data_IF_550553598128
#
_entry.id   IF_550553598128
#
_cell.length_a   1.000
_cell.length_b   1.000
_cell.length_c   1.000
_cell.angle_alpha   90.00
_cell.angle_beta   90.00
_cell.angle_gamma   90.00
#
_symmetry.space_group_name_H-M   'P 1'
#
loop_
_entity.id
_entity.type
_entity.pdbx_description
1 polymer ?
#
# COMPACT_ATOMS: atom_id res chain seq x y z
N UNK A 1 1.60 -28.79 44.83
CA UNK A 1 1.71 -29.02 43.29
C UNK A 1 0.41 -28.70 42.62
N UNK A 2 0.42 -27.44 42.28
CA UNK A 2 -0.58 -26.43 41.57
C UNK A 2 0.06 -25.56 41.00
N UNK A 3 0.99 -24.82 41.18
CA UNK A 3 1.38 -23.22 40.16
C UNK A 3 2.53 -24.05 39.67
N UNK A 4 3.04 -25.09 39.67
CA UNK A 4 3.87 -25.27 38.69
C UNK A 4 3.49 -26.09 37.34
N UNK A 5 2.41 -26.30 37.31
CA UNK A 5 1.49 -27.13 36.12
C UNK A 5 0.98 -25.42 35.16
N UNK A 6 0.40 -24.42 36.22
CA UNK A 6 0.03 -23.09 35.31
C UNK A 6 1.14 -22.12 34.49
N UNK A 7 2.17 -22.39 35.41
CA UNK A 7 3.51 -21.51 35.16
C UNK A 7 4.16 -22.54 33.62
N UNK A 8 4.03 -24.22 33.28
CA UNK A 8 4.53 -24.70 32.44
C UNK A 8 3.61 -24.07 31.49
N UNK A 9 2.18 -24.46 31.53
CA UNK A 9 0.92 -24.27 30.74
C UNK A 9 1.19 -22.38 30.16
N UNK A 10 1.47 -21.92 30.87
CA UNK A 10 2.06 -20.48 30.38
C UNK A 10 3.25 -19.92 29.70
N UNK A 11 3.93 -20.84 29.92
CA UNK A 11 5.67 -21.01 29.02
C UNK A 11 5.56 -21.37 28.18
N UNK A 12 4.56 -22.57 28.06
CA UNK A 12 4.46 -23.46 26.41
C UNK A 12 3.37 -22.62 25.94
N UNK A 13 2.37 -22.18 26.24
CA UNK A 13 1.64 -21.04 25.54
C UNK A 13 2.15 -19.99 24.90
N UNK A 14 3.27 -19.48 25.48
CA UNK A 14 4.41 -18.40 24.83
C UNK A 14 5.40 -18.86 24.13
N UNK A 15 5.78 -19.88 24.21
CA UNK A 15 6.60 -20.71 22.99
C UNK A 15 5.82 -20.86 21.85
N UNK A 16 4.84 -21.62 22.03
CA UNK A 16 3.66 -22.09 20.91
C UNK A 16 2.99 -21.04 20.18
N UNK A 17 2.86 -19.65 21.07
CA UNK A 17 2.48 -18.59 20.01
C UNK A 17 3.56 -17.80 19.38
N UNK A 18 5.12 -17.56 20.16
CA UNK A 18 6.02 -17.32 19.42
C UNK A 18 6.23 -18.24 17.74
N UNK A 19 6.29 -19.56 17.69
CA UNK A 19 6.35 -20.43 16.65
C UNK A 19 5.17 -20.35 15.89
N UNK A 20 4.02 -19.85 16.39
CA UNK A 20 2.75 -20.01 15.37
C UNK A 20 2.98 -18.81 14.65
N UNK A 21 3.16 -17.64 15.54
CA UNK A 21 3.35 -16.29 14.74
C UNK A 21 4.13 -16.10 13.85
N UNK A 22 5.68 -16.71 13.84
CA UNK A 22 6.43 -16.52 13.16
C UNK A 22 6.06 -17.63 11.73
N UNK A 23 5.50 -18.96 11.98
CA UNK A 23 4.94 -19.61 10.99
C UNK A 23 3.95 -19.12 10.30
N UNK A 24 2.98 -18.29 10.97
CA UNK A 24 1.88 -17.22 10.16
C UNK A 24 2.93 -16.41 9.08
N UNK A 25 3.45 -15.49 9.92
CA UNK A 25 4.42 -14.53 9.21
C UNK A 25 5.06 -14.85 8.07
N UNK A 26 5.78 -16.39 7.95
CA UNK A 26 6.42 -16.70 6.77
C UNK A 26 5.52 -16.97 5.88
N UNK A 27 4.32 -17.78 6.54
CA UNK A 27 3.72 -18.25 5.48
C UNK A 27 2.72 -16.72 4.64
N UNK A 28 2.49 -15.55 5.38
CA UNK A 28 2.02 -14.52 5.06
C UNK A 28 3.36 -14.02 3.78
N UNK A 29 4.41 -13.43 4.32
CA UNK A 29 5.09 -13.43 3.41
C UNK A 29 5.53 -14.01 2.06
N UNK A 30 5.36 -15.60 2.30
CA UNK A 30 5.10 -16.13 1.02
C UNK A 30 3.91 -15.75 -0.16
N UNK A 31 2.78 -15.84 0.72
CA UNK A 31 1.51 -15.46 0.12
C UNK A 31 1.99 -14.39 -0.60
N UNK A 32 2.16 -13.05 0.03
CA UNK A 32 2.34 -11.78 -0.71
C UNK A 32 3.21 -11.96 -1.82
N UNK A 33 4.59 -12.63 -1.77
CA UNK A 33 5.28 -12.61 -2.93
C UNK A 33 4.66 -13.74 -3.97
N UNK A 34 3.22 -14.49 -3.56
CA UNK A 34 3.32 -15.23 -4.75
C UNK A 34 1.89 -14.71 -4.70
N UNK A 35 1.64 -13.42 -5.38
CA UNK A 35 0.58 -12.49 -5.32
C UNK A 35 -0.56 -13.16 -6.70
N UNK A 36 0.13 -13.95 -7.40
CA UNK A 36 -0.71 -14.23 -8.52
C UNK A 36 -1.65 -15.40 -8.25
N UNK A 37 -1.18 -16.26 -7.06
CA UNK A 37 -1.91 -17.54 -7.10
C UNK A 37 -2.61 -17.59 -5.34
N UNK A 38 -2.02 -16.03 -4.47
CA UNK A 38 -2.95 -16.24 -3.19
C UNK A 38 -3.76 -14.78 -3.14
N UNK A 39 -4.14 -14.16 -4.30
CA UNK A 39 -4.64 -13.24 -4.25
C UNK A 39 -5.74 -12.70 -3.46
N UNK A 40 -6.74 -13.91 -3.40
CA UNK A 40 -8.31 -14.25 -2.26
C UNK A 40 -7.38 -14.45 -0.92
N UNK A 41 -6.72 -15.31 -0.85
CA UNK A 41 -5.78 -15.14 0.57
C UNK A 41 -5.42 -14.46 1.34
N UNK A 42 -4.65 -13.11 0.58
CA UNK A 42 -3.85 -11.79 0.88
C UNK A 42 -5.29 -11.44 1.65
N UNK A 43 -6.23 -11.09 1.60
CA UNK A 43 -7.57 -10.35 2.56
C UNK A 43 -7.38 -10.98 3.53
N UNK A 44 -7.60 -12.59 4.16
CA UNK A 44 -7.94 -13.32 4.85
C UNK A 44 -6.42 -12.82 5.87
N UNK A 45 -5.44 -13.15 5.29
CA UNK A 45 -4.37 -12.87 6.17
C UNK A 45 -3.81 -11.55 6.60
N UNK A 46 -4.44 -10.66 5.65
CA UNK A 46 -4.39 -8.94 6.58
C UNK A 46 -5.09 -9.21 7.22
N UNK A 47 -6.78 -9.63 7.27
CA UNK A 47 -7.75 -9.83 8.09
C UNK A 47 -7.46 -10.36 9.41
N UNK A 48 -6.35 -11.52 9.70
CA UNK A 48 -5.84 -12.16 10.69
C UNK A 48 -4.87 -10.91 11.58
N UNK A 49 -4.06 -10.21 10.74
CA UNK A 49 -3.09 -9.42 11.26
C UNK A 49 -3.52 -8.06 11.86
N UNK A 50 -4.61 -7.56 11.37
CA UNK A 50 -5.70 -6.34 11.71
C UNK A 50 -6.42 -7.06 12.53
N UNK A 51 -6.81 -7.96 13.21
CA UNK A 51 -7.61 -8.50 14.25
C UNK A 51 -6.13 -8.83 15.56
N UNK A 52 -5.23 -9.21 15.14
CA UNK A 52 -4.02 -9.31 15.87
C UNK A 52 -3.62 -8.00 16.79
N UNK A 53 -3.01 -6.67 15.75
CA UNK A 53 -2.59 -5.84 15.77
C UNK A 53 -3.48 -4.81 16.64
N UNK A 54 -5.03 -5.09 17.12
CA UNK A 54 -6.21 -4.49 17.24
C UNK A 54 -6.47 -5.25 18.58
N UNK A 55 -6.00 -6.10 18.91
CA UNK A 55 -5.88 -7.00 19.85
C UNK A 55 -4.82 -6.65 21.22
N UNK A 56 -3.52 -6.18 20.66
CA UNK A 56 -2.40 -5.63 21.23
C UNK A 56 -3.09 -5.13 22.59
N UNK A 57 -3.58 -3.83 22.50
CA UNK A 57 -4.14 -2.92 23.91
C UNK A 57 -4.49 -3.73 24.82
N UNK A 58 -5.27 -5.21 24.50
CA UNK A 58 -5.79 -5.82 25.98
C UNK A 58 -5.05 -7.10 26.17
N UNK A 59 -3.44 -6.94 25.76
CA UNK A 59 -2.99 -8.85 25.61
C UNK A 59 -1.93 -8.00 26.72
N UNK A 60 -2.04 -9.04 28.26
CA UNK A 60 -0.51 -8.71 28.96
C UNK A 60 0.31 -9.81 28.61
N UNK A 61 2.29 -9.45 28.52
CA UNK A 61 3.28 -10.24 28.34
C UNK A 61 4.10 -9.63 27.25
N UNK A 62 4.81 -10.30 26.44
CA UNK A 62 5.67 -10.10 25.39
C UNK A 62 5.30 -10.26 24.03
N UNK A 63 3.92 -10.67 23.93
CA UNK A 63 3.46 -10.70 22.50
C UNK A 63 3.49 -8.94 22.37
N UNK A 64 3.57 -8.10 22.38
CA UNK A 64 3.47 -6.89 21.84
C UNK A 64 4.76 -6.52 20.94
N UNK A 65 5.95 -7.14 21.61
CA UNK A 65 6.78 -7.08 20.80
C UNK A 65 7.49 -7.65 19.87
N UNK A 66 7.07 -9.21 19.90
CA UNK A 66 6.80 -10.05 18.62
C UNK A 66 6.28 -9.47 17.40
N UNK A 67 4.88 -8.36 17.74
CA UNK A 67 4.20 -8.27 16.79
C UNK A 67 4.94 -7.00 16.30
N UNK A 68 5.91 -5.90 16.87
CA UNK A 68 6.41 -5.30 16.73
C UNK A 68 7.34 -5.27 15.78
N UNK A 69 8.17 -6.41 15.60
CA UNK A 69 9.11 -7.50 14.75
C UNK A 69 7.91 -7.22 13.21
N UNK A 70 6.93 -8.15 13.79
CA UNK A 70 6.71 -9.05 12.14
C UNK A 70 5.79 -8.08 11.88
N UNK A 71 4.76 -7.31 11.93
CA UNK A 71 3.83 -6.42 11.16
C UNK A 71 4.22 -5.37 9.98
N UNK A 72 5.45 -5.13 10.56
CA UNK A 72 6.24 -3.95 9.51
C UNK A 72 6.79 -4.69 8.23
N UNK A 73 7.27 -5.46 8.71
CA UNK A 73 7.92 -6.52 7.60
C UNK A 73 6.66 -6.66 6.30
N UNK A 74 5.44 -7.49 7.17
CA UNK A 74 4.45 -7.47 6.57
C UNK A 74 3.54 -6.79 5.83
N UNK A 75 3.69 -5.10 6.44
CA UNK A 75 3.13 -3.92 5.56
C UNK A 75 4.36 -3.54 4.63
N UNK A 76 5.29 -3.80 4.62
CA UNK A 76 6.24 -3.55 3.74
C UNK A 76 6.13 -4.49 2.49
N UNK A 77 6.28 -5.83 2.74
CA UNK A 77 5.64 -6.96 1.98
C UNK A 77 4.63 -6.95 1.13
N UNK A 78 3.27 -6.16 1.36
CA UNK A 78 2.28 -6.37 0.91
C UNK A 78 2.16 -4.83 0.03
N UNK A 79 3.06 -3.66 0.30
CA UNK A 79 3.09 -2.71 -0.53
C UNK A 79 4.00 -3.00 -1.71
N UNK A 80 4.85 -3.69 -1.05
CA UNK A 80 5.77 -4.46 -2.51
C UNK A 80 5.24 -5.25 -3.47
N UNK A 81 4.78 -6.54 -2.82
CA UNK A 81 3.84 -7.19 -3.97
C UNK A 81 2.89 -6.29 -5.00
N UNK A 82 2.28 -5.34 -4.37
CA UNK A 82 1.13 -4.49 -5.33
C UNK A 82 2.17 -3.69 -6.58
N UNK A 83 3.66 -3.26 -6.27
CA UNK A 83 4.27 -2.32 -6.66
C UNK A 83 4.67 -3.42 -7.96
N UNK A 84 4.99 -4.77 -7.31
CA UNK A 84 5.33 -6.34 -8.57
C UNK A 84 4.41 -6.37 -9.29
N UNK A 85 2.65 -6.36 -8.64
CA UNK A 85 1.71 -7.20 -9.61
C UNK A 85 1.83 -6.07 -10.89
N UNK A 86 2.53 -4.65 -10.66
CA UNK A 86 1.84 -3.88 -11.74
C UNK A 86 3.03 -4.23 -12.98
N UNK A 87 4.13 -4.43 -12.71
CA UNK A 87 5.56 -4.67 -13.09
C UNK A 87 4.97 -5.89 -13.67
N UNK A 88 4.56 -7.00 -13.13
CA UNK A 88 4.29 -8.25 -14.07
C UNK A 88 3.51 -8.58 -14.82
N UNK A 89 2.80 -7.63 -14.91
CA UNK A 89 1.60 -7.37 -15.89
C UNK A 89 0.54 -8.13 -15.56
N UNK A 90 -1.44 -7.62 -15.96
CA UNK A 90 -2.12 -8.87 -15.45
C UNK A 90 -2.26 -9.49 -16.60
N UNK A 91 -2.37 -10.87 -16.28
CA UNK A 91 -3.01 -11.43 -17.32
C UNK A 91 -4.12 -10.90 -18.10
N UNK A 92 -3.70 -11.79 -19.70
CA UNK A 92 -5.10 -11.20 -20.61
C UNK A 92 -6.40 -11.07 -19.95
N UNK A 93 -6.28 -11.91 -19.00
CA UNK A 93 -7.88 -11.49 -18.26
C UNK A 93 -8.38 -10.20 -17.88
N UNK A 94 -8.28 -9.45 -18.49
CA UNK A 94 -8.66 -7.66 -17.75
C UNK A 94 -9.50 -7.57 -16.79
N UNK A 95 -10.34 -8.37 -16.36
CA UNK A 95 -10.72 -8.88 -14.94
C UNK A 95 -10.74 -8.42 -13.32
N UNK A 96 -9.47 -9.35 -13.80
CA UNK A 96 -8.67 -9.28 -12.65
C UNK A 96 -8.05 -8.12 -11.87
N UNK A 97 -7.76 -7.30 -12.61
CA UNK A 97 -6.92 -5.93 -11.94
C UNK A 97 -7.44 -5.00 -10.87
N UNK A 98 -6.86 -5.50 -9.60
CA UNK A 98 -8.13 -4.27 -8.49
C UNK A 98 -7.88 -2.97 -8.94
N UNK A 99 -7.04 -2.47 -9.21
CA UNK A 99 -7.16 -0.56 -9.87
C UNK A 99 -8.29 -0.35 -10.97
N UNK A 100 -8.87 -1.50 -11.25
CA UNK A 100 -9.96 -1.21 -12.58
C UNK A 100 -11.49 -1.94 -11.62
N UNK A 101 -11.21 -2.52 -10.60
CA UNK A 101 -12.54 -2.64 -9.72
C UNK A 101 -12.12 -2.00 -8.27
N UNK A 102 -13.07 -1.03 -7.94
CA UNK A 102 -13.20 -0.30 -7.07
C UNK A 102 -13.45 -0.97 -5.75
N UNK A 103 -14.29 -1.78 -5.88
CA UNK A 103 -14.82 -2.74 -4.85
C UNK A 103 -14.02 -3.56 -4.75
N UNK A 104 -13.27 -4.38 -5.48
CA UNK A 104 -12.31 -5.13 -4.78
C UNK A 104 -10.81 -4.49 -4.20
N UNK A 105 -10.58 -3.27 -5.01
CA UNK A 105 -9.62 -2.60 -4.25
C UNK A 105 -9.89 -1.94 -2.78
N UNK A 106 -10.64 -1.41 -2.92
CA UNK A 106 -12.00 -1.46 -1.25
C UNK A 106 -11.65 -2.66 -0.23
N UNK A 107 -12.04 -3.75 -0.71
CA UNK A 107 -11.98 -4.55 0.12
C UNK A 107 -10.00 -5.65 0.12
N UNK A 108 -9.59 -5.38 -0.60
CA UNK A 108 -8.09 -5.62 -0.38
C UNK A 108 -7.55 -4.55 0.72
N UNK A 109 -7.80 -3.10 0.90
CA UNK A 109 -7.13 -1.96 1.83
C UNK A 109 -8.31 -1.76 3.08
N UNK A 110 -9.00 -2.83 3.42
CA UNK A 110 -9.82 -3.14 4.16
C UNK A 110 -9.18 -2.77 5.66
N UNK A 111 -8.15 -4.00 5.57
CA UNK A 111 -7.73 -4.51 6.77
C UNK A 111 -6.15 -4.12 7.09
N UNK A 112 -5.96 -3.66 5.82
CA UNK A 112 -4.41 -3.04 5.62
C UNK A 112 -3.74 -1.98 6.31
N UNK A 113 -4.76 -0.84 6.53
CA UNK A 113 -4.39 0.67 7.23
C UNK A 113 -4.08 0.10 9.06
N UNK A 114 -4.84 -0.60 9.22
CA UNK A 114 -4.13 -1.46 10.65
C UNK A 114 -3.11 -1.63 11.49
N UNK A 115 -2.86 -2.96 10.12
CA UNK A 115 -0.93 -2.81 10.16
C UNK A 115 -0.07 -1.39 10.13
N UNK A 116 -0.12 -0.78 9.37
CA UNK A 116 0.35 0.39 9.09
C UNK A 116 0.18 1.38 10.18
N UNK A 117 -0.76 1.66 11.15
CA UNK A 117 -0.91 2.43 12.39
C UNK A 117 -0.58 1.91 13.43
N UNK A 118 -0.65 0.62 13.59
CA UNK A 118 0.28 -0.61 14.70
C UNK A 118 1.46 0.06 14.88
N UNK A 119 2.18 0.65 13.89
CA UNK A 119 3.43 1.29 14.02
C UNK A 119 3.65 2.64 12.58
N UNK A 120 2.89 3.60 13.09
CA UNK A 120 2.64 4.38 12.25
C UNK A 120 3.92 5.52 11.56
N UNK A 121 4.78 5.55 12.08
CA UNK A 121 5.82 6.20 12.12
C UNK A 121 7.19 5.52 11.02
N UNK A 122 7.03 4.17 11.27
CA UNK A 122 8.13 3.60 10.66
C UNK A 122 7.33 3.46 8.94
N UNK A 123 5.71 2.99 9.12
CA UNK A 123 5.07 2.71 8.18
C UNK A 123 5.22 3.67 7.12
N UNK A 124 4.99 4.98 7.48
CA UNK A 124 5.04 6.25 6.82
C UNK A 124 5.92 6.93 5.96
N UNK A 125 7.65 6.96 6.96
CA UNK A 125 8.82 6.91 6.25
C UNK A 125 8.71 5.58 5.02
N UNK A 126 8.26 4.52 5.41
CA UNK A 126 8.92 3.99 4.37
C UNK A 126 7.89 3.86 3.14
N UNK A 127 6.44 4.53 3.53
CA UNK A 127 5.15 4.56 2.29
C UNK A 127 6.51 5.89 1.16
N UNK A 128 6.78 7.24 2.06
CA UNK A 128 7.27 7.98 1.40
C UNK A 128 8.67 8.16 0.73
N UNK A 129 9.46 6.95 1.15
CA UNK A 129 10.48 6.28 0.65
C UNK A 129 10.68 6.16 -0.59
N UNK A 130 9.57 4.85 -0.75
CA UNK A 130 9.46 4.41 -1.85
C UNK A 130 8.91 5.12 -3.09
N UNK A 131 7.80 5.96 -2.30
CA UNK A 131 6.77 7.26 -3.49
C UNK A 131 7.74 7.81 -4.16
N UNK A 132 9.13 8.35 -3.57
CA UNK A 132 9.74 9.11 -4.10
C UNK A 132 10.42 8.83 -5.49
N UNK A 133 11.20 8.00 -5.64
CA UNK A 133 11.94 7.21 -6.89
C UNK A 133 10.69 7.06 -7.85
N UNK A 134 9.43 6.78 -7.45
CA UNK A 134 8.53 6.60 -8.27
C UNK A 134 8.13 8.12 -9.03
N UNK A 135 7.83 8.88 -8.51
CA UNK A 135 7.78 10.47 -8.28
C UNK A 135 8.21 10.57 -9.59
N UNK A 136 10.19 10.46 -9.27
CA UNK A 136 10.88 11.10 -10.17
C UNK A 136 11.48 10.39 -11.67
N UNK A 137 11.14 8.84 -11.17
CA UNK A 137 10.99 7.99 -12.50
C UNK A 137 9.58 9.23 -13.64
N UNK A 138 8.08 9.24 -12.62
CA UNK A 138 6.93 9.76 -13.43
C UNK A 138 7.75 10.87 -14.22
N UNK A 139 8.29 11.82 -13.61
CA UNK A 139 8.40 13.45 -13.49
C UNK A 139 9.92 13.41 -15.03
N UNK A 140 11.04 12.64 -14.99
CA UNK A 140 11.86 12.53 -15.64
C UNK A 140 11.02 11.70 -17.51
N UNK A 141 10.30 10.71 -17.26
CA UNK A 141 9.42 10.23 -18.15
C UNK A 141 8.57 11.13 -18.96
N UNK A 142 7.92 12.39 -17.82
CA UNK A 142 7.12 13.21 -19.07
C UNK A 142 7.64 13.84 -19.47
N UNK A 143 9.09 14.38 -19.47
CA UNK A 143 9.84 15.20 -20.08
C UNK A 143 10.71 15.06 -21.30
N UNK A 144 10.94 13.41 -21.26
CA UNK A 144 11.71 12.87 -22.36
C UNK A 144 10.73 12.09 -23.15
N UNK A 145 9.91 11.96 -23.87
CA UNK A 145 8.98 11.33 -24.60
C UNK A 145 9.95 10.52 -26.24
N UNK A 146 10.03 8.82 -25.51
CA UNK A 146 11.20 8.42 -26.10
C UNK A 146 9.82 7.51 -26.83
N UNK A 147 9.55 7.25 -27.76
CA UNK A 147 8.47 6.90 -28.82
C UNK A 147 8.16 5.25 -28.41
N UNK A 148 8.46 4.60 -27.73
CA UNK A 148 8.52 2.99 -27.13
C UNK A 148 8.52 2.51 -25.51
N UNK A 149 7.88 3.89 -25.28
CA UNK A 149 8.14 3.46 -23.74
C UNK A 149 6.62 3.42 -23.04
N UNK A 150 5.41 3.25 -23.57
CA UNK A 150 4.39 3.82 -23.44
C UNK A 150 3.69 2.66 -21.93
N UNK A 151 4.04 1.30 -21.91
CA UNK A 151 4.07 0.01 -21.42
C UNK A 151 4.60 0.53 -20.19
N UNK A 152 6.05 1.09 -19.61
CA UNK A 152 6.50 1.61 -19.00
C UNK A 152 6.07 2.37 -17.82
N UNK A 153 5.77 3.51 -18.73
CA UNK A 153 4.59 4.68 -18.13
C UNK A 153 3.69 4.05 -17.42
N UNK A 154 2.88 3.20 -18.25
CA UNK A 154 1.58 2.73 -17.60
C UNK A 154 1.79 1.81 -16.28
N UNK A 155 2.68 1.23 -16.13
CA UNK A 155 3.83 0.65 -14.89
C UNK A 155 3.97 1.31 -13.79
N UNK A 156 4.14 3.08 -14.03
CA UNK A 156 4.84 3.99 -13.29
C UNK A 156 3.54 4.62 -12.77
N UNK A 157 2.05 4.67 -13.88
CA UNK A 157 0.80 5.51 -12.87
C UNK A 157 0.63 4.15 -12.44
N UNK A 158 0.58 2.47 -12.56
CA UNK A 158 -0.64 1.81 -11.99
C UNK A 158 0.15 1.84 -10.31
N UNK A 159 1.73 2.28 -10.20
CA UNK A 159 2.37 2.22 -9.08
C UNK A 159 1.75 3.46 -8.04
N UNK A 160 1.90 4.60 -8.90
CA UNK A 160 1.39 5.89 -8.11
C UNK A 160 -0.34 5.51 -7.86
N UNK A 161 -1.46 5.05 -8.58
CA UNK A 161 -2.49 4.80 -7.95
C UNK A 161 -2.78 4.21 -7.04
N UNK A 162 -1.48 2.72 -6.67
CA UNK A 162 -1.80 2.43 -5.83
C UNK A 162 -1.18 3.11 -4.73
N UNK A 163 0.18 4.05 -4.36
CA UNK A 163 0.25 4.51 -3.50
C UNK A 163 -0.86 5.27 -3.10
N UNK A 164 -1.08 6.17 -3.74
CA UNK A 164 -2.75 6.97 -3.40
C UNK A 164 -3.96 6.51 -3.06
N UNK A 165 -4.34 5.02 -3.71
CA UNK A 165 -4.96 4.17 -2.73
C UNK A 165 -5.14 4.09 -1.42
N UNK A 166 -3.80 3.30 -1.21
CA UNK A 166 -3.06 3.47 -0.20
C UNK A 166 -3.27 4.35 0.98
N UNK A 167 -2.96 5.47 0.72
CA UNK A 167 -2.90 6.62 1.49
C UNK A 167 -3.96 6.97 1.63
N UNK A 168 -4.88 7.52 0.89
CA UNK A 168 -6.46 7.17 0.92
C UNK A 168 -6.84 6.46 1.92
N UNK A 169 -7.09 5.30 2.02
CA UNK A 169 -7.35 3.95 2.83
C UNK A 169 -6.81 4.43 4.39
N UNK A 170 -5.67 4.69 4.61
CA UNK A 170 -4.75 5.03 5.56
C UNK A 170 -5.64 6.15 6.91
N UNK A 171 -5.43 7.28 5.64
CA UNK A 171 -6.22 8.60 6.06
C UNK A 171 -7.99 8.54 6.81
N UNK A 172 -8.32 7.18 5.86
CA UNK A 172 -9.93 7.42 6.05
C UNK A 172 -10.13 6.52 7.23
N UNK A 173 -9.40 5.86 7.85
CA UNK A 173 -9.62 5.03 9.11
C UNK A 173 -9.28 5.90 9.83
N UNK A 174 -10.03 6.52 11.31
CA UNK A 174 -9.50 7.00 12.15
C UNK A 174 -8.82 5.72 13.69
N UNK A 175 -7.81 5.54 13.66
CA UNK A 175 -7.51 5.54 14.93
C UNK A 175 -7.32 6.27 15.85
N UNK A 176 -8.21 5.80 17.48
CA UNK A 176 -8.28 6.40 17.89
C UNK A 176 -7.80 5.91 19.68
N UNK A 177 -6.64 5.09 19.31
CA UNK A 177 -5.64 4.61 20.87
C UNK A 177 -4.23 4.69 20.84
N UNK A 178 -3.88 5.17 22.24
CA UNK A 178 -2.69 5.11 22.61
C UNK A 178 -1.45 6.07 22.22
N UNK A 179 -1.95 6.78 21.50
CA UNK A 179 -0.78 7.88 20.72
C UNK A 179 -0.93 9.23 20.85
N UNK A 180 -0.24 9.90 21.22
CA UNK A 180 -0.01 11.44 20.86
C UNK A 180 -1.18 12.12 19.20
N UNK A 181 -2.28 12.71 19.75
CA UNK A 181 -3.48 12.77 18.47
C UNK A 181 -2.25 13.69 17.81
N UNK A 182 -1.87 14.54 18.40
CA UNK A 182 -0.76 15.42 17.73
C UNK A 182 0.00 14.81 16.94
N UNK A 183 0.61 13.81 16.73
CA UNK A 183 2.17 12.78 16.38
C UNK A 183 1.50 12.34 15.22
N UNK A 184 -0.18 11.49 15.27
CA UNK A 184 -0.75 11.03 14.23
C UNK A 184 -1.28 11.70 13.09
N UNK A 185 -1.77 13.46 13.60
CA UNK A 185 -1.64 13.87 12.60
C UNK A 185 -0.96 14.97 11.74
N UNK A 186 0.15 15.19 12.20
CA UNK A 186 1.73 14.79 11.49
C UNK A 186 1.87 14.18 10.63
N UNK A 187 1.44 13.01 10.85
CA UNK A 187 1.57 12.09 9.99
C UNK A 187 1.00 12.21 8.63
N UNK A 188 -0.45 12.32 8.97
CA UNK A 188 -1.34 12.24 8.03
C UNK A 188 -1.37 13.25 7.20
N UNK A 189 -0.89 14.88 7.73
CA UNK A 189 -0.70 15.66 7.21
C UNK A 189 0.76 15.86 5.61
N UNK A 190 1.56 15.23 6.48
CA UNK A 190 2.72 14.70 5.51
C UNK A 190 2.22 13.62 4.06
N UNK A 191 1.76 12.57 4.69
CA UNK A 191 1.48 11.82 3.73
C UNK A 191 0.30 12.34 2.73
N UNK A 192 -0.50 13.23 2.95
CA UNK A 192 -1.65 13.85 2.14
C UNK A 192 -1.03 14.75 1.59
N UNK A 193 0.22 15.88 1.96
CA UNK A 193 0.70 16.52 1.67
C UNK A 193 1.88 16.09 0.13
N UNK A 194 2.07 14.96 0.09
CA UNK A 194 2.69 13.76 -1.00
C UNK A 194 2.02 13.52 -1.86
N UNK A 195 0.51 13.40 -1.66
CA UNK A 195 -0.30 12.79 -2.42
C UNK A 195 -1.38 14.53 -2.92
N UNK A 196 -0.58 15.41 -2.34
CA UNK A 196 -1.28 16.69 -3.17
C UNK A 196 -0.30 17.11 -4.33
N UNK A 197 1.53 17.06 -3.64
CA UNK A 197 2.04 17.32 -4.89
C UNK A 197 2.33 16.30 -5.99
N UNK A 198 1.30 15.31 -6.22
CA UNK A 198 1.11 14.83 -7.55
C UNK A 198 0.21 15.44 -8.04
N UNK A 199 -0.60 16.35 -7.86
CA UNK A 199 -1.01 17.06 -9.04
C UNK A 199 -0.50 18.29 -9.46
N UNK A 200 0.44 18.43 -9.14
CA UNK A 200 0.88 19.44 -9.39
C UNK A 200 2.33 18.97 -10.16
N UNK A 201 2.52 17.96 -10.68
CA UNK A 201 3.44 16.67 -10.93
C UNK A 201 2.81 16.38 -12.64
N UNK A 202 1.56 15.67 -12.44
CA UNK A 202 0.54 15.32 -13.50
C UNK A 202 0.18 16.79 -14.01
N UNK A 203 -0.10 17.66 -13.44
CA UNK A 203 -0.01 19.15 -14.59
C UNK A 203 0.53 19.74 -14.84
N UNK A 204 1.62 19.61 -14.76
CA UNK A 204 3.06 20.05 -15.26
C UNK A 204 3.43 19.05 -17.04
N UNK A 205 3.15 17.44 -16.22
CA UNK A 205 3.26 16.60 -17.53
C UNK A 205 2.14 16.57 -18.38
N UNK A 206 0.81 17.38 -17.93
CA UNK A 206 -0.79 17.21 -19.03
C UNK A 206 -0.14 18.65 -20.16
N UNK A 207 0.35 19.54 -18.94
CA UNK A 207 0.27 20.84 -19.83
C UNK A 207 1.69 20.76 -20.80
N UNK A 208 2.78 19.87 -20.69
CA UNK A 208 3.63 19.41 -21.59
C UNK A 208 2.89 19.03 -23.23
N UNK A 209 2.30 17.76 -22.64
CA UNK A 209 1.68 16.97 -23.56
C UNK A 209 0.55 17.74 -23.87
N UNK A 210 -0.10 18.89 -23.39
CA UNK A 210 -1.49 19.94 -24.12
C UNK A 210 -0.88 20.48 -25.12
N UNK A 211 0.15 21.36 -24.99
CA UNK A 211 1.23 22.48 -24.99
C UNK A 211 1.88 21.39 -26.66
N UNK A 212 2.53 20.33 -26.56
CA UNK A 212 2.80 19.52 -28.07
C UNK A 212 1.67 19.28 -28.78
N UNK A 213 0.39 19.00 -28.22
CA UNK A 213 -1.08 18.25 -28.79
C UNK A 213 -1.66 19.81 -29.86
N UNK A 214 -1.05 20.83 -29.44
CA UNK A 214 -1.12 22.11 -30.08
C UNK A 214 -0.19 22.79 -30.83
N UNK A 215 1.09 22.13 -31.11
CA UNK A 215 2.10 22.45 -31.84
C UNK A 215 1.80 21.35 -32.97
N UNK A 216 1.47 19.99 -32.12
CA UNK A 216 0.93 19.18 -33.72
C UNK A 216 -0.24 19.72 -34.30
N UNK A 217 -1.23 20.16 -33.83
CA UNK A 217 -2.69 20.54 -34.34
C UNK A 217 -2.38 21.83 -35.31
N UNK A 218 -1.27 22.48 -35.48
CA UNK A 218 -1.08 23.07 -36.43
C UNK A 218 -0.72 22.46 -37.91
N UNK A 219 -0.81 20.91 -37.91
CA UNK A 219 -1.40 19.77 -38.91
C UNK A 219 -2.79 19.00 -38.39
N UNK A 220 -3.62 19.20 -39.38
CA UNK A 220 -4.97 18.74 -38.59
C UNK A 220 -5.77 19.29 -37.81
N UNK A 221 -6.44 20.06 -38.19
CA UNK A 221 -7.93 20.27 -37.77
C UNK A 221 -9.29 18.72 -37.50
N UNK A 222 -10.01 19.50 -35.92
CA UNK A 222 -11.20 18.95 -36.48
C UNK A 222 -10.96 17.09 -35.84
N UNK A 223 -11.21 17.09 -34.50
CA UNK A 223 -12.26 16.00 -34.13
C UNK A 223 -12.30 16.52 -32.75
N UNK A 224 -13.19 16.95 -31.77
CA UNK A 224 -13.28 17.38 -30.51
C UNK A 224 -13.81 16.02 -30.14
N UNK A 225 -13.77 15.62 -29.16
CA UNK A 225 -14.79 15.11 -27.79
C UNK A 225 -13.90 14.20 -27.12
N UNK A 226 -14.36 14.01 -25.55
CA UNK A 226 -14.07 13.26 -24.78
C UNK A 226 -13.33 12.95 -23.66
N UNK A 227 -13.71 13.57 -22.47
CA UNK A 227 -13.54 13.29 -21.13
C UNK A 227 -12.34 13.78 -20.71
N UNK A 228 -12.34 14.78 -19.89
CA UNK A 228 -12.48 15.24 -18.49
C UNK A 228 -13.29 14.25 -17.50
N UNK A 229 -12.57 13.38 -16.94
CA UNK A 229 -13.41 13.11 -15.26
C UNK A 229 -12.19 12.19 -14.86
N UNK A 230 -11.37 12.37 -14.08
CA UNK A 230 -11.78 12.44 -12.41
C UNK A 230 -10.66 13.64 -11.67
N UNK A 231 -11.19 14.91 -11.21
CA UNK A 231 -11.48 14.74 -9.80
C UNK A 231 -12.13 16.33 -9.35
#
# INVERSE_FOLDING_TARGET
MLNSFSQLSELLSVEIYTDWIHLVAEFTTKSLQSWQWASNSVYYLLGLWSRLVTSVPYLKGDTPSLLDETVPKITEGFITSRFSSVQGGFSDDLSDNPLDNIELLQDQLECFPYLCRFQYGSSSVYIIKIMEPILQAYTERARLPTHGDVDELSVIEGQIAWIVHIIAAILKVRQTTCCSTESQELIDAELAARVLQLINITDSGLHSQVKRKKDNLSIYELSTSTIMILF
#
